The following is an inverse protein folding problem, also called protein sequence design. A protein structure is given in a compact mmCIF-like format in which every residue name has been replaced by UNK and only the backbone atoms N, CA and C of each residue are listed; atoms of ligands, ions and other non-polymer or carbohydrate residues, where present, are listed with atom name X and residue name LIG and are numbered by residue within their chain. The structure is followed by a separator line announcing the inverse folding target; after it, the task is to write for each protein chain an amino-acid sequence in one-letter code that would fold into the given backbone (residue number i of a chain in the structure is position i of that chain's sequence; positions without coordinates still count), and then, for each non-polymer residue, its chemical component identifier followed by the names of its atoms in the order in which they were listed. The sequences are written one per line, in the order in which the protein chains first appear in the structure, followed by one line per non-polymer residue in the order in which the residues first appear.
data_IF_166901176077
#
_entry.id   IF_166901176077
#
_cell.length_a   1.000
_cell.length_b   1.000
_cell.length_c   1.000
_cell.angle_alpha   90.00
_cell.angle_beta   90.00
_cell.angle_gamma   90.00
#
_symmetry.space_group_name_H-M   'P 1'
#
loop_
_entity.id
_entity.type
_entity.pdbx_description
1 polymer ?
#
# COMPACT_ATOMS: atom_id res chain seq x y z
N UNK A 1 7.29 -14.46 -18.85
CA UNK A 1 6.18 -14.04 -19.43
C UNK A 1 4.93 -13.06 -18.47
N UNK A 2 4.49 -14.03 -18.08
CA UNK A 2 3.49 -14.11 -17.12
C UNK A 2 3.75 -13.16 -15.96
N UNK A 3 4.65 -12.90 -15.42
CA UNK A 3 5.53 -12.05 -14.08
C UNK A 3 5.65 -10.53 -15.03
N UNK A 4 5.96 -10.43 -16.33
CA UNK A 4 6.36 -9.01 -16.84
C UNK A 4 4.53 -8.37 -17.10
N UNK A 5 3.56 -9.41 -17.24
CA UNK A 5 2.31 -8.43 -17.74
C UNK A 5 1.53 -8.05 -15.61
N UNK A 6 2.31 -8.78 -15.30
CA UNK A 6 1.80 -9.07 -13.69
C UNK A 6 2.22 -7.85 -13.65
N UNK A 7 3.59 -7.26 -13.18
CA UNK A 7 4.80 -5.71 -13.71
C UNK A 7 4.12 -4.90 -13.44
N UNK A 8 3.32 -5.07 -14.82
CA UNK A 8 3.16 -3.44 -16.02
C UNK A 8 1.54 -3.69 -15.66
N UNK A 9 1.02 -4.06 -15.24
CA UNK A 9 -0.40 -4.37 -15.02
C UNK A 9 -0.24 -3.43 -12.91
N UNK A 10 0.93 -3.50 -12.70
CA UNK A 10 0.90 -3.51 -11.22
C UNK A 10 1.52 -2.06 -11.23
N UNK A 11 2.31 -1.22 -12.35
CA UNK A 11 2.44 -0.09 -12.20
C UNK A 11 1.57 0.94 -12.53
N UNK A 12 0.66 0.09 -13.72
CA UNK A 12 0.29 0.87 -14.50
C UNK A 12 -1.24 1.45 -13.48
N UNK A 13 -2.04 0.81 -12.87
CA UNK A 13 -2.97 0.95 -12.04
C UNK A 13 -2.73 2.10 -11.32
N UNK A 14 -1.85 2.46 -10.20
CA UNK A 14 -1.86 3.07 -9.33
C UNK A 14 -1.94 4.87 -10.35
N UNK A 15 -1.17 4.69 -11.31
CA UNK A 15 -1.31 6.01 -12.03
C UNK A 15 -2.88 6.51 -12.34
N UNK A 16 -3.92 5.40 -12.71
CA UNK A 16 -5.42 5.94 -12.96
C UNK A 16 -5.72 6.23 -11.36
N UNK A 17 -5.54 5.55 -10.33
CA UNK A 17 -5.67 5.63 -8.69
C UNK A 17 -5.92 6.56 -7.95
N UNK A 18 -4.48 7.92 -9.23
CA UNK A 18 -4.43 8.54 -8.33
C UNK A 18 -5.18 9.72 -8.29
N UNK A 19 -6.07 9.93 -9.03
CA UNK A 19 -7.11 11.00 -9.02
C UNK A 19 -8.04 10.60 -7.92
N UNK A 20 -8.36 9.58 -7.56
CA UNK A 20 -9.15 8.81 -6.58
C UNK A 20 -8.70 8.86 -5.22
N UNK A 21 -7.57 8.87 -5.32
CA UNK A 21 -6.91 9.05 -4.12
C UNK A 21 -6.72 10.37 -3.64
N UNK A 22 -6.60 11.48 -4.77
CA UNK A 22 -6.11 13.21 -4.32
C UNK A 22 -7.49 12.96 -4.27
N UNK A 23 -8.51 12.65 -4.76
CA UNK A 23 -10.04 12.68 -4.18
C UNK A 23 -10.29 12.86 -2.70
N UNK A 24 -10.26 11.69 -2.11
CA UNK A 24 -10.49 11.23 -1.31
C UNK A 24 -9.89 11.44 0.02
N UNK A 25 -8.43 11.48 -0.05
CA UNK A 25 -7.22 12.38 1.08
C UNK A 25 -7.83 13.87 1.47
N UNK A 26 -8.31 14.51 0.28
CA UNK A 26 -8.45 16.54 0.01
C UNK A 26 -10.20 15.87 0.91
N UNK A 27 -11.07 15.23 0.88
CA UNK A 27 -12.59 15.19 1.42
C UNK A 27 -12.34 14.50 2.60
N UNK A 28 -11.28 13.94 3.29
CA UNK A 28 -11.03 12.98 4.49
C UNK A 28 -10.37 14.63 5.51
N UNK A 29 -9.46 14.87 4.63
CA UNK A 29 -8.84 16.45 5.20
C UNK A 29 -9.66 17.32 5.63
N UNK A 30 -10.65 17.62 4.82
CA UNK A 30 -11.34 18.77 4.78
C UNK A 30 -12.67 18.47 5.62
N UNK A 31 -12.91 17.11 5.97
CA UNK A 31 -14.27 17.42 7.12
C UNK A 31 -13.71 15.97 8.06
N UNK A 32 -12.30 16.47 8.36
CA UNK A 32 -11.83 15.95 9.59
C UNK A 32 -12.22 16.56 10.78
N UNK A 33 -12.52 15.85 11.88
CA UNK A 33 -12.45 16.76 13.39
C UNK A 33 -11.60 16.34 13.92
N UNK A 34 -11.62 17.10 15.46
CA UNK A 34 -10.63 17.29 16.54
C UNK A 34 -11.61 16.72 17.44
N UNK A 35 -10.77 15.68 18.26
CA UNK A 35 -11.55 14.87 19.50
C UNK A 35 -11.58 15.29 20.64
N UNK A 36 -12.20 14.85 21.68
CA UNK A 36 -12.56 15.79 22.88
C UNK A 36 -10.75 15.79 23.53
N UNK A 37 -9.90 14.58 23.19
CA UNK A 37 -9.04 14.49 23.36
C UNK A 37 -7.95 15.13 22.71
N UNK A 38 -8.04 15.75 21.89
CA UNK A 38 -7.24 17.04 20.99
C UNK A 38 -6.51 15.89 19.94
N UNK A 39 -6.95 14.54 19.69
CA UNK A 39 -6.57 13.94 18.44
C UNK A 39 -7.07 14.07 16.67
N UNK A 40 -6.48 13.91 16.58
CA UNK A 40 -7.48 14.61 14.36
C UNK A 40 -7.97 13.08 14.42
N UNK A 41 -9.25 13.05 13.89
CA UNK A 41 -9.87 11.84 13.45
C UNK A 41 -10.48 12.09 12.07
N UNK A 42 -10.42 11.27 10.69
CA UNK A 42 -11.01 11.40 9.61
C UNK A 42 -11.08 10.51 8.52
N UNK A 43 -11.83 10.52 7.71
CA UNK A 43 -11.55 9.48 6.77
C UNK A 43 -13.10 9.50 5.57
N UNK A 44 -13.00 8.39 5.73
CA UNK A 44 -14.74 8.24 4.57
C UNK A 44 -15.55 8.77 5.37
N UNK A 45 -15.72 7.87 6.56
CA UNK A 45 -16.93 8.22 7.49
C UNK A 45 -17.30 9.49 7.45
N UNK A 46 -16.21 10.14 8.10
CA UNK A 46 -16.93 11.60 8.02
C UNK A 46 -17.48 12.67 7.07
N UNK A 47 -16.46 12.22 5.76
CA UNK A 47 -17.11 12.88 4.40
C UNK A 47 -18.50 12.34 4.07
N UNK A 48 -18.95 11.37 4.25
CA UNK A 48 -20.12 10.98 4.10
C UNK A 48 -20.95 11.14 5.11
N UNK A 49 -20.83 11.32 6.49
CA UNK A 49 -21.62 11.75 7.49
C UNK A 49 -22.03 13.26 7.47
N UNK A 50 -20.73 14.15 7.06
CA UNK A 50 -21.11 15.56 6.88
C UNK A 50 -21.07 16.15 6.06
N UNK A 51 -20.75 15.27 4.62
CA UNK A 51 -20.69 15.83 3.39
C UNK A 51 -21.96 15.31 2.56
N UNK A 52 -22.54 14.11 2.55
CA UNK A 52 -23.54 13.43 2.59
C UNK A 52 -24.69 13.49 3.33
N UNK A 53 -24.52 13.77 4.53
CA UNK A 53 -25.86 13.95 6.01
C UNK A 53 -26.23 12.25 5.93
N UNK A 54 -25.56 11.29 5.58
CA UNK A 54 -25.74 9.90 5.71
C UNK A 54 -25.21 9.30 7.06
N UNK A 55 -25.47 9.43 7.96
CA UNK A 55 -24.73 8.84 9.10
C UNK A 55 -25.30 7.35 9.15
N UNK A 56 -25.93 6.55 8.75
CA UNK A 56 -26.32 5.52 8.36
C UNK A 56 -25.00 4.43 7.62
N UNK A 57 -24.82 4.77 6.34
CA UNK A 57 -23.94 4.51 5.46
C UNK A 57 -22.40 4.70 6.00
N UNK A 58 -22.22 5.65 6.77
CA UNK A 58 -21.09 6.01 7.82
C UNK A 58 -20.69 4.87 8.40
N UNK A 59 -21.77 4.35 9.15
CA UNK A 59 -21.56 3.78 10.66
C UNK A 59 -21.07 2.13 9.82
N UNK A 60 -22.05 2.00 8.38
CA UNK A 60 -21.66 0.63 7.61
C UNK A 60 -20.71 1.00 6.87
N UNK A 61 -19.67 1.85 6.29
CA UNK A 61 -18.37 1.93 5.89
C UNK A 61 -17.46 2.07 7.20
N UNK A 62 -17.65 1.97 8.39
CA UNK A 62 -16.42 2.09 9.45
C UNK A 62 -16.49 0.46 9.92
N UNK A 63 -17.87 -0.77 10.17
CA UNK A 63 -17.92 -1.69 10.18
C UNK A 63 -17.39 -2.61 9.34
N UNK A 64 -17.69 -2.27 8.31
CA UNK A 64 -16.82 -3.17 6.90
C UNK A 64 -15.36 -2.78 6.76
N UNK A 65 -14.95 -1.43 7.21
CA UNK A 65 -13.14 -1.12 7.02
C UNK A 65 -13.15 -1.71 8.38
N UNK A 66 -13.12 -1.96 9.45
CA UNK A 66 -12.74 -2.75 10.71
C UNK A 66 -12.48 -4.15 10.27
N UNK A 67 -13.61 -4.85 9.75
CA UNK A 67 -13.67 -5.95 8.74
C UNK A 67 -12.14 -6.36 8.00
N UNK A 68 -12.53 -5.37 7.09
CA UNK A 68 -11.54 -5.60 6.05
C UNK A 68 -10.07 -5.55 6.88
N UNK A 69 -9.75 -4.60 7.57
CA UNK A 69 -8.37 -4.27 8.53
C UNK A 69 -7.71 -5.80 8.87
N UNK A 70 -8.54 -6.44 9.55
CA UNK A 70 -8.26 -7.33 10.11
C UNK A 70 -7.65 -8.36 8.90
N UNK A 71 -8.39 -8.99 8.13
CA UNK A 71 -7.79 -9.53 6.78
C UNK A 71 -6.85 -8.94 5.99
N UNK A 72 -6.95 -7.88 5.35
CA UNK A 72 -6.20 -6.81 4.75
C UNK A 72 -5.35 -6.40 4.92
N UNK A 73 -5.08 -5.92 6.39
CA UNK A 73 -3.99 -5.07 6.92
C UNK A 73 -3.01 -5.29 7.03
N UNK A 74 -2.53 -6.26 7.58
CA UNK A 74 -1.58 -6.79 8.76
C UNK A 74 -1.09 -8.29 7.93
N UNK A 75 -1.99 -9.48 7.66
CA UNK A 75 -1.77 -10.36 7.18
C UNK A 75 -0.89 -10.95 6.31
N UNK A 76 -0.77 -10.34 4.86
CA UNK A 76 -0.10 -10.31 3.85
C UNK A 76 1.48 -10.31 4.66
N UNK A 77 1.43 -9.15 5.59
CA UNK A 77 2.81 -8.84 5.46
C UNK A 77 3.36 -9.51 6.73
N UNK A 78 2.95 -9.54 7.73
CA UNK A 78 3.41 -10.44 8.68
C UNK A 78 3.33 -12.13 7.91
N UNK A 79 2.96 -12.29 7.54
CA UNK A 79 2.85 -13.87 6.54
C UNK A 79 4.35 -13.89 5.83
N UNK A 80 4.27 -12.93 4.75
CA UNK A 80 5.97 -12.11 3.97
C UNK A 80 7.08 -12.54 5.27
N UNK A 81 7.11 -12.01 6.23
CA UNK A 81 8.23 -12.02 6.89
C UNK A 81 8.26 -12.82 7.96
N UNK A 82 7.29 -13.75 8.22
CA UNK A 82 7.97 -14.96 8.78
C UNK A 82 8.01 -16.14 7.82
N UNK A 83 7.75 -16.15 6.31
CA UNK A 83 8.08 -16.76 5.55
C UNK A 83 9.34 -16.87 5.52
N UNK A 84 9.96 -15.03 5.12
CA UNK A 84 11.60 -15.25 5.00
C UNK A 84 12.46 -15.37 6.39
N UNK A 85 12.13 -15.03 7.18
CA UNK A 85 12.02 -15.90 8.60
C UNK A 85 12.47 -17.29 8.65
N UNK A 86 11.79 -17.82 7.92
CA UNK A 86 11.88 -19.61 8.09
C UNK A 86 12.71 -19.80 7.36
N UNK A 87 12.83 -19.41 5.95
CA UNK A 87 13.10 -19.86 5.09
C UNK A 87 14.94 -19.68 4.79
N UNK A 88 15.04 -18.49 5.15
CA UNK A 88 16.79 -17.62 5.47
C UNK A 88 17.34 -18.01 6.90
N UNK A 89 16.65 -17.98 7.55
CA UNK A 89 17.27 -17.93 9.08
C UNK A 89 16.85 -19.35 9.97
N UNK A 90 15.66 -20.35 9.49
CA UNK A 90 15.19 -21.43 10.06
C UNK A 90 14.93 -20.70 11.50
N UNK A 91 13.95 -19.87 11.47
CA UNK A 91 13.11 -19.38 12.59
C UNK A 91 11.79 -20.07 12.53
N UNK A 92 11.39 -20.11 13.68
CA UNK A 92 10.02 -21.11 13.33
C UNK A 92 8.83 -19.73 13.73
N UNK A 93 7.68 -20.02 12.16
CA UNK A 93 6.88 -18.63 12.38
C UNK A 93 6.20 -18.38 13.81
N UNK A 94 5.48 -19.37 14.24
CA UNK A 94 5.20 -18.58 15.55
C UNK A 94 6.17 -18.71 16.67
N UNK A 95 7.56 -18.28 16.28
CA UNK A 95 8.54 -16.92 17.11
C UNK A 95 8.49 -15.64 15.98
N UNK A 96 8.52 -15.52 14.94
CA UNK A 96 8.64 -14.46 14.81
C UNK A 96 7.07 -13.72 14.61
N UNK A 97 6.07 -14.43 14.58
CA UNK A 97 4.83 -13.81 15.02
C UNK A 97 4.55 -13.62 16.26
N UNK A 98 5.59 -14.03 17.42
CA UNK A 98 5.42 -13.82 19.30
C UNK A 98 6.10 -12.78 19.38
N UNK A 99 7.00 -12.57 18.87
CA UNK A 99 8.19 -11.17 18.59
C UNK A 99 7.68 -10.06 17.96
N UNK A 100 6.90 -10.00 16.76
CA UNK A 100 6.42 -9.29 16.24
C UNK A 100 4.90 -8.31 16.21
N UNK A 101 4.41 -9.35 17.20
CA UNK A 101 2.77 -9.34 17.47
C UNK A 101 3.57 -7.92 19.21
N UNK A 102 4.47 -9.11 20.09
CA UNK A 102 4.64 -8.20 20.89
C UNK A 102 5.46 -6.51 20.68
N UNK A 103 6.35 -6.28 19.56
CA UNK A 103 6.61 -5.37 19.37
C UNK A 103 5.40 -4.25 18.93
N UNK A 104 4.72 -4.78 18.13
CA UNK A 104 3.60 -3.75 17.55
C UNK A 104 2.79 -3.52 18.80
N UNK A 105 2.55 -4.24 19.58
CA UNK A 105 1.60 -4.18 21.12
C UNK A 105 2.25 -3.12 21.75
N UNK A 106 3.18 -3.05 21.70
CA UNK A 106 3.94 -2.05 22.65
C UNK A 106 3.88 -0.51 21.55
N UNK A 107 4.16 -0.60 20.46
CA UNK A 107 3.71 0.85 19.92
C UNK A 107 2.40 0.71 19.94
N UNK A 108 1.61 0.07 19.94
CA UNK A 108 0.27 0.75 19.50
C UNK A 108 -0.57 1.25 20.56
N UNK A 109 -0.28 0.86 21.52
CA UNK A 109 -0.46 1.12 22.94
C UNK A 109 -0.55 2.98 22.92
N UNK A 110 0.74 3.30 22.73
CA UNK A 110 0.84 4.98 22.55
C UNK A 110 0.42 5.72 21.66
N UNK A 111 -0.91 4.91 20.56
CA UNK A 111 -1.56 5.82 19.85
C UNK A 111 -1.24 6.12 18.68
N UNK A 112 -1.88 6.63 17.67
CA UNK A 112 -1.28 7.42 16.37
C UNK A 112 -0.22 8.25 16.76
N UNK A 113 -0.25 8.63 17.46
CA UNK A 113 1.51 9.57 17.87
C UNK A 113 2.87 8.87 17.91
N UNK A 114 2.42 8.12 18.54
CA UNK A 114 4.06 7.04 18.85
C UNK A 114 3.67 6.52 17.57
N UNK A 115 2.64 5.48 17.13
CA UNK A 115 2.75 5.27 15.92
C UNK A 115 3.74 5.82 14.83
N UNK A 116 3.02 7.42 14.75
CA UNK A 116 3.91 8.13 13.51
C UNK A 116 5.44 8.56 13.82
N UNK A 117 5.64 8.47 15.47
CA UNK A 117 6.85 9.01 15.86
C UNK A 117 7.78 7.64 15.69
N UNK A 118 7.34 6.60 15.51
CA UNK A 118 8.39 5.34 15.38
C UNK A 118 8.60 5.27 13.97
N UNK A 119 7.33 5.15 13.01
CA UNK A 119 7.37 5.18 11.42
C UNK A 119 8.14 5.68 10.80
N UNK A 120 8.35 7.40 11.17
CA UNK A 120 9.16 8.13 10.79
C UNK A 120 10.56 8.06 10.53
N UNK A 121 11.09 7.36 11.88
CA UNK A 121 12.71 6.64 12.46
C UNK A 121 12.90 5.79 11.68
N UNK A 122 11.67 4.54 11.27
CA UNK A 122 12.11 3.21 10.66
C UNK A 122 12.20 3.74 9.08
N UNK A 123 11.19 4.65 8.47
CA UNK A 123 11.16 4.27 7.28
C UNK A 123 12.36 4.65 6.34
N UNK A 124 13.17 6.14 7.04
CA UNK A 124 14.09 6.55 6.15
C UNK A 124 15.59 5.30 6.39
N UNK A 125 15.69 4.58 7.57
CA UNK A 125 16.54 3.49 7.79
C UNK A 125 16.28 3.08 6.50
N UNK A 126 14.92 1.91 6.81
CA UNK A 126 14.21 1.15 5.65
C UNK A 126 14.71 1.59 4.12
N UNK A 127 14.56 2.83 3.59
CA UNK A 127 14.67 3.57 2.30
C UNK A 127 16.27 3.04 1.85
N UNK A 128 17.17 3.74 3.21
CA UNK A 128 18.82 3.67 2.57
C UNK A 128 19.25 1.84 3.15
N UNK A 129 18.37 1.23 3.21
CA UNK A 129 18.71 -0.03 3.21
C UNK A 129 18.40 -1.00 2.41
N UNK A 130 16.83 -0.51 1.81
CA UNK A 130 16.80 -0.64 0.08
C UNK A 130 17.30 -0.46 -1.00
N UNK A 131 17.35 1.08 -1.11
CA UNK A 131 18.33 1.62 -2.27
C UNK A 131 19.31 1.34 -2.05
N UNK A 132 20.51 1.04 -1.10
CA UNK A 132 21.74 0.44 -1.34
C UNK A 132 21.47 -1.07 -1.15
N UNK A 133 20.41 -1.95 -1.00
CA UNK A 133 20.97 -3.46 -1.85
C UNK A 133 20.66 -3.50 -3.19
N UNK A 134 19.80 -2.52 -3.86
CA UNK A 134 19.54 -2.39 -5.00
C UNK A 134 20.48 -1.94 -5.73
N UNK A 135 20.81 -1.02 -5.48
CA UNK A 135 22.56 -0.06 -5.67
C UNK A 135 23.52 -1.54 -5.84
N UNK A 136 23.41 -1.94 -4.95
CA UNK A 136 24.83 -3.38 -4.91
C UNK A 136 24.17 -4.18 -5.83
N UNK A 137 23.03 -4.62 -5.57
CA UNK A 137 22.36 -5.51 -6.89
C UNK A 137 23.05 -5.17 -8.57
N UNK A 138 22.30 -3.48 -8.76
CA UNK A 138 22.61 -3.40 -10.41
C UNK A 138 23.92 -3.33 -10.44
N UNK A 139 24.70 -3.05 -9.77
CA UNK A 139 26.43 -2.99 -9.74
C UNK A 139 26.94 -4.56 -9.76
N UNK A 140 26.21 -5.14 -9.47
CA UNK A 140 26.97 -6.47 -9.57
C UNK A 140 26.33 -7.16 -10.66
N UNK A 141 25.46 -6.71 -11.57
CA UNK A 141 24.67 -6.87 -13.03
C UNK A 141 24.88 -6.26 -13.62
N UNK A 142 25.59 -5.20 -13.93
CA UNK A 142 25.66 -4.09 -14.58
C UNK A 142 25.19 -4.77 -16.47
N UNK A 143 25.80 -5.80 -16.77
CA UNK A 143 25.91 -6.15 -18.04
C UNK A 143 24.33 -6.27 -18.28
N UNK A 144 23.58 -7.09 -17.46
CA UNK A 144 22.68 -7.06 -17.63
C UNK A 144 21.14 -6.10 -17.48
N UNK A 145 22.03 -4.77 -17.40
CA UNK A 145 20.79 -3.71 -17.67
C UNK A 145 20.23 -3.46 -18.55
N UNK A 146 21.12 -3.64 -19.72
CA UNK A 146 20.43 -3.06 -21.23
C UNK A 146 19.82 -4.05 -21.87
N UNK A 147 20.53 -5.52 -21.49
CA UNK A 147 19.65 -6.79 -21.89
C UNK A 147 18.10 -6.93 -21.35
N UNK A 148 18.07 -6.56 -20.15
CA UNK A 148 16.14 -6.69 -19.68
C UNK A 148 15.75 -5.76 -19.88
N UNK A 149 16.39 -4.59 -19.96
CA UNK A 149 15.21 -3.31 -20.65
C UNK A 149 15.15 -3.71 -22.10
N UNK A 150 15.99 -4.15 -23.11
CA UNK A 150 15.43 -4.83 -23.92
C UNK A 150 14.76 -6.18 -24.24
N UNK A 151 14.46 -6.85 -23.24
CA UNK A 151 13.63 -7.63 -23.05
C UNK A 151 12.55 -7.39 -22.64
N UNK A 152 12.37 -6.35 -21.68
CA UNK A 152 10.88 -5.63 -21.50
C UNK A 152 10.27 -5.29 -22.22
N UNK A 153 11.10 -4.35 -23.60
CA UNK A 153 10.37 -3.25 -24.73
C UNK A 153 10.24 -4.62 -25.83
N UNK A 154 11.22 -5.88 -26.25
CA UNK A 154 10.58 -6.42 -27.25
C UNK A 154 9.18 -7.47 -26.71
N UNK A 155 9.82 -7.84 -25.39
CA UNK A 155 8.31 -8.49 -25.01
C UNK A 155 6.82 -8.29 -24.75
N UNK A 156 6.66 -6.37 -24.41
CA UNK A 156 5.47 -6.03 -24.51
C UNK A 156 5.29 -6.12 -26.03
N UNK A 157 5.73 -6.16 -26.86
CA UNK A 157 5.40 -5.58 -28.58
C UNK A 157 5.04 -6.97 -29.60
N UNK A 158 5.69 -7.89 -28.79
CA UNK A 158 5.79 -8.91 -29.81
C UNK A 158 4.79 -9.78 -29.50
N UNK A 159 4.64 -11.22 -30.48
CA UNK A 159 3.76 -11.82 -30.31
C UNK A 159 3.47 -13.08 -29.67
N UNK A 160 4.70 -13.04 -29.05
CA UNK A 160 4.51 -14.08 -27.80
C UNK A 160 3.93 -13.25 -26.58
N UNK A 161 3.97 -11.95 -26.28
CA UNK A 161 3.33 -11.42 -25.45
C UNK A 161 1.48 -12.34 -25.75
N UNK A 162 0.94 -11.86 -27.10
CA UNK A 162 -0.41 -12.43 -27.48
C UNK A 162 -0.11 -13.71 -27.51
N UNK A 163 0.61 -15.00 -27.41
CA UNK A 163 0.43 -16.38 -27.48
C UNK A 163 0.74 -16.81 -25.82
N UNK A 164 1.08 -15.72 -25.24
CA UNK A 164 1.55 -16.16 -23.89
C UNK A 164 -0.06 -16.11 -22.75
N UNK A 165 -0.56 -14.31 -23.19
CA UNK A 165 -1.98 -14.60 -23.38
C UNK A 165 -3.14 -15.42 -23.62
N UNK A 166 -3.37 -15.96 -24.75
CA UNK A 166 -4.01 -16.55 -25.38
C UNK A 166 -4.36 -18.03 -24.83
N UNK A 167 -2.99 -18.57 -24.05
CA UNK A 167 -3.07 -20.06 -23.02
C UNK A 167 -4.18 -19.66 -21.74
N UNK A 168 -5.43 -18.77 -21.79
CA UNK A 168 -6.53 -18.47 -21.04
C UNK A 168 -6.40 -18.30 -19.46
N UNK A 169 -6.08 -19.52 -19.02
CA UNK A 169 -5.60 -19.28 -17.64
C UNK A 169 -4.48 -18.59 -16.70
N UNK A 170 -3.54 -18.34 -17.49
CA UNK A 170 -2.30 -17.84 -17.52
C UNK A 170 -2.51 -15.88 -17.34
N UNK A 171 -3.14 -15.93 -18.30
CA UNK A 171 -3.82 -14.53 -18.95
C UNK A 171 -4.34 -13.98 -17.81
N UNK A 172 -5.59 -14.78 -17.56
CA UNK A 172 -6.56 -14.22 -16.40
C UNK A 172 -6.27 -14.43 -15.07
N UNK A 173 -4.90 -14.96 -14.81
CA UNK A 173 -4.02 -14.57 -13.67
C UNK A 173 -2.84 -13.44 -13.64
N UNK A 174 -2.32 -13.55 -14.71
CA UNK A 174 -1.99 -11.99 -14.45
C UNK A 174 -2.72 -10.93 -14.22
N UNK A 175 -3.70 -11.09 -15.15
CA UNK A 175 -4.87 -9.82 -14.83
C UNK A 175 -5.24 -9.86 -13.61
N UNK A 176 -5.33 -10.95 -13.10
CA UNK A 176 -5.97 -10.97 -11.65
C UNK A 176 -5.04 -10.42 -10.47
N UNK A 177 -3.80 -11.12 -10.07
CA UNK A 177 -2.35 -10.54 -9.42
C UNK A 177 -1.99 -8.91 -9.84
N UNK A 178 -2.17 -8.49 -11.18
CA UNK A 178 -1.46 -7.50 -11.55
C UNK A 178 -1.97 -6.62 -10.84
N UNK A 179 -3.92 -6.49 -11.53
CA UNK A 179 -5.48 -5.85 -10.81
C UNK A 179 -4.92 -5.56 -9.23
N UNK A 180 -4.99 -6.70 -8.40
CA UNK A 180 -5.08 -7.50 -6.91
C UNK A 180 -3.86 -6.70 -6.46
N UNK A 181 -2.57 -6.90 -6.97
CA UNK A 181 -0.83 -5.93 -6.13
C UNK A 181 -1.01 -4.35 -6.32
N UNK A 182 -1.69 -3.68 -7.76
CA UNK A 182 -1.62 -2.17 -7.96
C UNK A 182 -2.64 -1.69 -7.04
N UNK A 183 -3.85 -2.25 -6.80
CA UNK A 183 -4.92 -1.81 -6.36
C UNK A 183 -4.28 -2.01 -4.40
N UNK A 184 -3.76 -2.82 -4.32
CA UNK A 184 -3.27 -2.94 -3.20
C UNK A 184 -2.48 -1.93 -2.45
N UNK A 185 -1.26 -1.50 -3.48
CA UNK A 185 -0.43 -0.68 -3.08
C UNK A 185 -0.97 1.07 -3.15
N UNK A 186 -1.80 0.64 -3.92
CA UNK A 186 -2.14 1.97 -4.54
C UNK A 186 -3.15 2.55 -3.25
N UNK A 187 -3.92 1.47 -2.30
CA UNK A 187 -5.08 1.89 -1.69
C UNK A 187 -6.18 2.87 -2.39
N UNK A 188 -6.35 3.06 -3.69
CA UNK A 188 -7.24 4.04 -4.08
C UNK A 188 -8.59 3.12 -4.25
N UNK A 189 -9.40 4.01 -3.27
CA UNK A 189 -11.34 3.51 -3.76
C UNK A 189 -11.32 2.79 -1.89
N UNK A 190 -9.64 2.47 -1.44
CA UNK A 190 -10.16 1.21 -0.45
C UNK A 190 -10.65 1.89 0.81
N UNK A 191 -10.55 3.63 0.91
CA UNK A 191 -10.59 4.19 2.08
C UNK A 191 -9.74 4.02 3.50
N UNK A 192 -8.84 3.34 3.16
CA UNK A 192 -7.35 3.12 4.40
C UNK A 192 -6.73 4.47 4.37
N UNK A 193 -6.53 5.31 3.11
CA UNK A 193 -5.08 5.95 2.83
C UNK A 193 -6.04 7.27 3.29
N UNK A 194 -6.96 7.69 3.53
CA UNK A 194 -7.97 9.12 3.68
C UNK A 194 -7.80 9.19 4.79
N UNK A 195 -8.19 7.49 5.53
CA UNK A 195 -7.88 7.95 7.61
C UNK A 195 -6.68 8.32 8.01
N UNK A 196 -5.71 8.03 7.39
CA UNK A 196 -4.23 8.08 7.68
C UNK A 196 -4.04 9.47 7.30
N UNK A 197 -4.42 9.97 6.44
CA UNK A 197 -3.79 10.99 5.84
C UNK A 197 -4.75 12.45 6.40
N UNK A 198 -5.82 12.21 6.91
CA UNK A 198 -6.59 13.29 7.71
C UNK A 198 -6.17 13.44 8.93
N UNK A 199 -5.06 12.65 9.69
CA UNK A 199 -4.25 13.22 10.41
C UNK A 199 -3.41 13.91 10.33
N UNK A 200 -2.70 14.42 9.26
CA UNK A 200 -1.55 15.29 8.54
C UNK A 200 -1.86 16.76 9.01
N UNK A 201 -0.93 17.27 9.84
CA UNK A 201 -0.47 18.63 9.88
C UNK A 201 -0.52 19.91 9.30
N UNK A 202 -0.92 19.46 8.02
CA UNK A 202 -0.66 20.34 6.83
C UNK A 202 -2.23 21.17 7.34
N UNK A 203 -2.40 22.67 7.12
CA UNK A 203 -3.69 23.39 6.72
C UNK A 203 -4.41 22.91 6.06
N UNK A 204 -4.10 22.86 4.62
CA UNK A 204 -4.33 22.99 3.32
C UNK A 204 -5.15 21.42 2.65
N UNK A 205 -6.40 21.31 2.79
CA UNK A 205 -7.08 20.31 1.84
C UNK A 205 -6.33 19.55 0.97
N UNK A 206 -6.24 20.81 0.01
CA UNK A 206 -5.66 20.19 -1.43
C UNK A 206 -4.37 20.24 -1.47
N UNK A 207 -3.07 20.81 -0.69
CA UNK A 207 -1.89 20.19 -0.70
C UNK A 207 -1.67 18.93 0.12
N UNK A 208 -2.42 18.21 1.32
CA UNK A 208 -2.60 17.45 1.66
C UNK A 208 -3.16 16.12 0.37
N UNK A 209 -3.91 16.61 -0.45
CA UNK A 209 -3.89 15.93 -1.45
C UNK A 209 -3.16 15.63 -2.46
N UNK A 210 -2.49 16.19 -3.08
CA UNK A 210 -1.22 16.34 -3.73
C UNK A 210 -0.14 15.49 -2.90
N UNK A 211 0.31 15.69 -1.77
CA UNK A 211 0.93 14.73 -1.30
C UNK A 211 0.64 13.39 -1.17
N UNK A 212 0.02 12.83 -1.20
CA UNK A 212 -0.75 11.70 -1.26
C UNK A 212 -1.00 11.19 -3.04
N UNK A 213 -0.68 11.72 -3.71
CA UNK A 213 0.11 11.56 -5.36
C UNK A 213 1.23 10.90 -4.93
N UNK A 214 2.02 11.59 -4.21
CA UNK A 214 4.00 11.19 -4.13
C UNK A 214 3.91 9.77 -3.27
N UNK A 215 3.10 9.02 -3.05
CA UNK A 215 3.09 7.99 -2.07
C UNK A 215 2.11 6.53 -2.91
N UNK A 216 3.57 6.05 -3.61
CA UNK A 216 2.34 4.62 -3.97
C UNK A 216 3.54 3.34 -3.57
#
# INVERSE_FOLDING_TARGET
TTEIYTLSLHDALPIFGMTTKFVEVTLAHKFRTTLSDGSISGGPMYYIEKGLNMKWVAILFSALMMICAIGSGNMPQINNIANVMETEFSVPKLMTGLVLGGLLWIIIIGGITRIAAVASKIIPIMGVIYFGGALIVLVNNYENIIPSFNAIFSQVFTGSAAVGGFLGASFAMSLKYGVARGLYSNEAGQGSSPIAHASSKTEKSIEQGMVSLCFF
#
